data_IF_833317540019
#
_entry.id   IF_833317540019
#
_cell.length_a   1.000
_cell.length_b   1.000
_cell.length_c   1.000
_cell.angle_alpha   90.00
_cell.angle_beta   90.00
_cell.angle_gamma   90.00
#
_symmetry.space_group_name_H-M   'P 1'
#
loop_
_entity.id
_entity.type
_entity.pdbx_description
1 polymer ?
#
# COMPACT_ATOMS: atom_id res chain seq x y z
N UNK A 1 64.68 26.88 48.90
CA UNK A 1 66.02 28.64 48.65
C UNK A 1 65.98 28.38 47.16
N UNK A 2 65.18 29.73 47.04
CA UNK A 2 65.62 30.77 45.91
C UNK A 2 65.65 30.75 44.41
N UNK A 3 64.49 30.73 44.18
CA UNK A 3 64.43 32.25 43.23
C UNK A 3 65.40 32.08 41.99
N UNK A 4 64.30 32.48 40.95
CA UNK A 4 64.65 33.38 40.10
C UNK A 4 63.46 33.84 38.87
N UNK A 5 62.81 34.60 38.54
CA UNK A 5 62.13 34.97 37.49
C UNK A 5 63.07 35.42 36.59
N UNK A 6 62.71 35.06 35.41
CA UNK A 6 62.97 36.37 34.26
C UNK A 6 62.23 35.98 33.03
N UNK A 7 61.86 36.67 31.87
CA UNK A 7 60.51 37.79 31.84
C UNK A 7 60.24 37.60 30.60
N UNK A 8 58.55 37.88 30.43
CA UNK A 8 57.88 38.46 29.41
C UNK A 8 58.65 38.45 27.65
N UNK A 9 57.92 38.32 27.14
CA UNK A 9 58.65 38.72 25.51
C UNK A 9 57.22 39.32 25.35
N UNK A 10 56.86 40.41 24.82
CA UNK A 10 55.41 40.58 24.43
C UNK A 10 55.58 40.11 22.68
N UNK A 11 54.77 39.70 22.30
CA UNK A 11 54.55 39.45 20.81
C UNK A 11 53.25 40.75 20.59
N UNK A 12 53.65 41.23 19.55
CA UNK A 12 52.27 41.98 18.60
C UNK A 12 51.45 40.54 18.19
N UNK A 13 49.78 41.35 17.80
CA UNK A 13 49.01 40.60 16.88
C UNK A 13 48.89 41.04 15.69
N UNK A 14 49.16 40.42 14.98
CA UNK A 14 49.30 40.17 13.79
C UNK A 14 47.82 40.19 12.80
N UNK A 15 47.17 40.85 12.18
CA UNK A 15 46.43 41.04 11.61
C UNK A 15 46.30 39.57 10.62
N UNK A 16 45.39 38.39 10.48
CA UNK A 16 44.85 37.91 10.20
C UNK A 16 43.36 38.20 9.43
N UNK A 17 43.40 38.37 8.17
CA UNK A 17 42.02 38.39 7.48
C UNK A 17 41.40 37.37 7.71
N UNK A 18 40.26 37.38 7.91
CA UNK A 18 38.82 36.89 8.03
C UNK A 18 38.46 36.38 6.55
N UNK A 19 38.52 35.69 6.01
CA UNK A 19 37.72 34.75 5.02
C UNK A 19 36.63 34.47 5.42
N UNK A 20 35.51 35.04 4.84
CA UNK A 20 34.28 34.07 5.25
C UNK A 20 33.88 32.97 4.43
N UNK A 21 33.94 32.13 4.89
CA UNK A 21 34.17 30.54 4.40
C UNK A 21 32.93 30.13 5.41
N UNK A 22 31.61 30.51 5.07
CA UNK A 22 30.30 30.11 5.70
C UNK A 22 29.08 29.96 4.55
N UNK A 23 29.36 28.96 3.24
CA UNK A 23 28.38 28.07 3.24
C UNK A 23 27.70 27.10 3.93
N UNK A 24 27.14 26.84 4.72
CA UNK A 24 26.51 25.38 5.05
C UNK A 24 25.75 24.95 3.58
N UNK A 25 26.23 24.48 2.85
CA UNK A 25 25.40 23.42 1.99
C UNK A 25 24.29 22.36 2.79
N UNK A 26 23.28 23.41 3.38
CA UNK A 26 22.36 22.20 3.79
C UNK A 26 22.16 21.32 2.62
N UNK A 27 22.54 20.45 2.52
CA UNK A 27 21.45 19.26 2.17
C UNK A 27 20.37 18.78 2.41
N UNK A 28 19.84 19.22 1.74
CA UNK A 28 18.69 18.40 2.09
C UNK A 28 18.24 17.10 2.11
N UNK A 29 18.03 16.61 3.22
CA UNK A 29 18.10 15.08 3.65
C UNK A 29 15.96 15.30 3.19
N UNK A 30 16.28 15.12 1.88
CA UNK A 30 14.84 14.35 1.04
C UNK A 30 13.95 13.72 2.09
N UNK A 31 13.03 14.12 2.06
CA UNK A 31 12.30 13.58 3.11
C UNK A 31 12.15 11.88 2.53
N UNK A 32 12.21 11.27 3.06
CA UNK A 32 12.06 9.99 2.40
C UNK A 32 10.88 9.16 2.96
N UNK A 33 9.95 9.39 2.95
CA UNK A 33 8.42 9.39 3.23
C UNK A 33 7.31 8.93 1.95
N UNK A 34 6.18 8.39 2.54
CA UNK A 34 5.22 8.71 1.38
C UNK A 34 3.95 9.00 1.74
N UNK A 35 3.09 9.85 0.94
CA UNK A 35 1.62 10.23 1.60
C UNK A 35 0.79 9.65 0.55
N UNK A 36 -0.41 8.52 1.22
CA UNK A 36 -1.23 8.24 -0.29
C UNK A 36 -2.60 7.90 0.33
N UNK A 37 -3.30 8.95 -0.49
CA UNK A 37 -5.04 8.89 -0.26
C UNK A 37 -5.44 8.16 -1.44
N UNK A 38 -6.76 7.51 -1.24
CA UNK A 38 -7.62 6.75 -2.12
C UNK A 38 -8.49 5.85 -1.81
N UNK A 39 -9.08 5.13 -2.80
CA UNK A 39 -9.81 4.48 -2.11
C UNK A 39 -8.85 2.71 -2.48
N UNK A 40 -9.80 1.65 -1.64
CA UNK A 40 -9.62 0.37 -2.13
C UNK A 40 -10.54 -0.38 -2.74
N UNK A 41 -10.70 -1.31 -3.30
CA UNK A 41 -11.77 -2.47 -3.49
C UNK A 41 -10.97 -3.85 -3.58
N UNK A 42 -11.48 -4.40 -2.84
CA UNK A 42 -11.01 -5.76 -2.14
C UNK A 42 -12.03 -7.07 -2.79
N UNK A 43 -11.99 -8.08 -3.27
CA UNK A 43 -12.82 -9.22 -3.79
C UNK A 43 -12.45 -10.18 -3.61
N UNK A 44 -12.83 -11.49 -2.31
CA UNK A 44 -12.73 -12.90 -2.00
C UNK A 44 -13.02 -13.86 -2.01
N UNK A 45 -12.89 -14.60 -2.20
CA UNK A 45 -13.81 -16.21 -1.79
C UNK A 45 -14.58 -16.40 -0.82
N UNK A 46 -14.44 -15.82 0.24
CA UNK A 46 -15.30 -16.18 1.37
C UNK A 46 -16.77 -15.83 1.07
N UNK A 47 -17.68 -16.17 1.82
CA UNK A 47 -18.81 -15.57 2.06
C UNK A 47 -19.08 -14.44 3.16
N UNK A 48 -20.17 -13.75 2.70
CA UNK A 48 -20.52 -12.51 3.24
C UNK A 48 -20.05 -12.24 4.62
N UNK A 49 -19.41 -11.28 4.58
CA UNK A 49 -18.46 -11.06 5.69
C UNK A 49 -16.96 -11.60 5.83
N UNK A 50 -16.19 -10.79 5.37
CA UNK A 50 -14.90 -11.84 5.44
C UNK A 50 -14.32 -12.08 6.87
N UNK A 51 -14.02 -13.82 6.99
CA UNK A 51 -13.77 -14.13 8.66
C UNK A 51 -12.23 -13.59 8.66
N UNK A 52 -11.54 -13.86 7.49
CA UNK A 52 -9.94 -12.93 7.82
C UNK A 52 -10.22 -11.61 8.62
N UNK A 53 -11.11 -10.94 8.17
CA UNK A 53 -10.67 -9.36 8.84
C UNK A 53 -11.15 -9.30 10.62
N UNK A 54 -12.03 -10.28 11.05
CA UNK A 54 -11.91 -10.67 12.69
C UNK A 54 -10.69 -11.70 12.80
N UNK A 55 -10.54 -12.15 12.23
CA UNK A 55 -9.09 -13.36 12.50
C UNK A 55 -9.33 -14.48 12.20
N UNK A 56 -10.18 -15.00 11.79
CA UNK A 56 -10.48 -16.30 11.56
C UNK A 56 -10.27 -16.94 10.11
N UNK A 57 -10.55 -18.22 10.33
CA UNK A 57 -9.63 -18.75 8.51
C UNK A 57 -10.54 -18.60 7.79
N UNK A 58 -9.94 -18.40 6.70
CA UNK A 58 -11.10 -18.27 5.30
C UNK A 58 -11.89 -19.72 5.32
N UNK A 59 -13.02 -19.24 4.76
CA UNK A 59 -14.24 -20.21 4.33
C UNK A 59 -13.49 -21.68 3.40
N UNK A 60 -13.47 -22.83 3.59
CA UNK A 60 -13.07 -23.69 2.67
C UNK A 60 -11.64 -23.93 3.00
N UNK A 61 -10.91 -23.45 3.99
CA UNK A 61 -9.57 -23.28 3.96
C UNK A 61 -8.64 -22.54 4.04
N UNK A 62 -8.62 -21.42 2.77
CA UNK A 62 -8.14 -20.74 1.49
C UNK A 62 -8.60 -19.45 0.95
N UNK A 63 -8.09 -18.55 0.52
CA UNK A 63 -8.66 -17.88 0.33
C UNK A 63 -8.37 -17.16 -1.13
N UNK A 64 -8.70 -17.15 -2.08
CA UNK A 64 -8.48 -16.41 -3.39
C UNK A 64 -8.77 -14.94 -3.77
N UNK A 65 -8.17 -14.11 -3.82
CA UNK A 65 -8.49 -12.32 -3.59
C UNK A 65 -7.99 -11.45 -4.67
N UNK A 66 -8.42 -10.37 -4.95
CA UNK A 66 -7.81 -9.37 -6.18
C UNK A 66 -8.52 -8.20 -4.98
N UNK A 67 -6.96 -7.60 -4.61
CA UNK A 67 -7.08 -6.53 -3.85
C UNK A 67 -6.45 -5.38 -4.71
N UNK A 68 -7.37 -3.79 -4.62
CA UNK A 68 -6.71 -2.78 -5.42
C UNK A 68 -6.75 -1.64 -4.41
N UNK A 69 -5.54 -1.13 -4.68
CA UNK A 69 -5.66 0.43 -3.84
C UNK A 69 -5.17 1.02 -5.04
N UNK A 70 -6.35 2.04 -5.41
CA UNK A 70 -6.21 2.94 -6.35
C UNK A 70 -5.73 4.53 -5.53
N UNK A 71 -4.77 5.24 -5.66
CA UNK A 71 -4.50 6.46 -5.61
C UNK A 71 -5.13 7.93 -5.83
N UNK A 72 -5.91 8.03 -5.05
CA UNK A 72 -6.61 9.34 -5.87
C UNK A 72 -5.60 10.61 -6.17
N UNK A 73 -4.69 10.69 -4.50
CA UNK A 73 -3.59 11.41 -4.43
C UNK A 73 -2.61 10.91 -3.83
N UNK A 74 -1.43 10.94 -4.38
CA UNK A 74 -0.19 9.88 -3.60
C UNK A 74 1.13 11.27 -4.04
N UNK A 75 2.22 11.07 -3.40
CA UNK A 75 2.98 11.28 -3.48
C UNK A 75 4.59 9.93 -2.75
N UNK A 76 5.27 9.45 -3.30
CA UNK A 76 6.29 8.33 -2.72
C UNK A 76 7.76 9.18 -2.88
N UNK A 77 8.60 9.49 -1.66
CA UNK A 77 9.33 10.76 -1.93
C UNK A 77 8.78 12.20 -2.51
N UNK A 78 9.44 12.29 -3.73
CA UNK A 78 9.02 13.46 -4.77
C UNK A 78 8.07 13.26 -5.77
N UNK A 79 7.89 11.88 -6.12
CA UNK A 79 7.28 10.96 -7.14
C UNK A 79 5.89 11.06 -6.90
N UNK A 80 4.93 11.81 -7.91
CA UNK A 80 3.88 11.71 -7.67
C UNK A 80 3.10 10.36 -8.58
N UNK A 81 2.29 9.55 -7.71
CA UNK A 81 1.56 8.72 -7.90
C UNK A 81 -0.20 8.98 -8.64
N UNK A 82 -0.30 10.08 -8.27
CA UNK A 82 -1.95 10.36 -8.25
C UNK A 82 -2.15 9.42 -9.65
N UNK A 83 -3.50 9.26 -9.31
CA UNK A 83 -4.53 8.74 -10.34
C UNK A 83 -4.10 6.84 -11.08
N UNK A 84 -2.88 6.52 -10.23
CA UNK A 84 -2.22 5.32 -10.54
C UNK A 84 -3.09 4.23 -9.70
N UNK A 85 -3.14 2.69 -9.88
CA UNK A 85 -3.25 1.64 -9.08
C UNK A 85 -2.69 0.88 -8.98
N UNK A 86 -2.28 0.07 -7.56
CA UNK A 86 -1.73 -0.82 -7.41
C UNK A 86 -2.43 -2.66 -7.25
N UNK A 87 -2.09 -3.20 -7.97
CA UNK A 87 -3.58 -4.31 -8.01
C UNK A 87 -2.12 -5.67 -7.37
N UNK A 88 -3.22 -6.63 -6.97
CA UNK A 88 -2.75 -7.87 -6.05
C UNK A 88 -4.02 -8.69 -6.32
N UNK A 89 -3.34 -10.00 -7.21
CA UNK A 89 -4.39 -11.03 -7.03
C UNK A 89 -3.55 -12.29 -6.68
N UNK A 90 -3.83 -12.59 -5.22
CA UNK A 90 -3.46 -13.67 -4.23
C UNK A 90 -4.25 -15.05 -4.29
N UNK A 91 -3.10 -15.84 -3.67
CA UNK A 91 -4.14 -17.33 -2.99
C UNK A 91 -3.20 -17.21 -1.84
N UNK A 92 -4.05 -17.58 -0.64
CA UNK A 92 -3.47 -17.29 0.98
C UNK A 92 -4.50 -18.86 1.24
N UNK A 93 -3.14 -19.66 1.61
CA UNK A 93 -3.19 -21.09 1.94
C UNK A 93 -3.77 -21.61 3.49
N UNK A 94 -4.74 -20.57 4.24
CA UNK A 94 -5.23 -20.96 5.54
C UNK A 94 -5.49 -19.19 6.00
N UNK A 95 -5.38 -19.05 7.20
CA UNK A 95 -5.14 -17.81 8.34
C UNK A 95 -4.32 -17.26 7.45
N UNK A 96 -4.84 -15.46 7.27
CA UNK A 96 -4.42 -14.59 6.71
C UNK A 96 -3.45 -14.18 7.42
N UNK A 97 -3.07 -13.86 8.65
CA UNK A 97 -1.95 -13.75 9.77
C UNK A 97 -0.92 -14.65 9.32
N UNK A 98 -1.09 -15.89 8.96
CA UNK A 98 -0.14 -17.09 8.84
C UNK A 98 0.75 -16.66 7.76
N UNK A 99 0.76 -15.82 7.44
CA UNK A 99 1.13 -15.49 5.63
C UNK A 99 1.25 -16.28 4.53
N UNK A 100 2.76 -16.19 3.68
CA UNK A 100 2.31 -17.26 3.03
C UNK A 100 1.70 -16.87 2.04
N UNK A 101 0.78 -15.72 1.35
CA UNK A 101 0.77 -15.62 0.19
C UNK A 101 1.57 -15.90 -1.03
N UNK A 102 0.46 -16.10 -2.10
CA UNK A 102 0.94 -16.28 -3.35
C UNK A 102 0.62 -15.25 -4.19
N UNK A 103 1.23 -14.42 -4.74
CA UNK A 103 0.66 -13.07 -5.22
C UNK A 103 0.96 -13.06 -6.40
N UNK A 104 0.55 -12.35 -7.54
CA UNK A 104 0.58 -11.78 -8.77
C UNK A 104 0.39 -9.95 -8.66
N UNK A 105 1.38 -9.55 -8.94
CA UNK A 105 1.50 -8.01 -8.90
C UNK A 105 1.05 -7.57 -9.99
N UNK A 106 -0.08 -6.31 -10.18
CA UNK A 106 -0.35 -5.88 -11.11
C UNK A 106 0.32 -3.98 -10.74
N UNK A 107 0.85 -3.35 -11.59
CA UNK A 107 0.60 -1.84 -11.54
C UNK A 107 0.39 -1.75 -13.03
N UNK A 108 -0.27 -0.33 -12.79
CA UNK A 108 -0.74 0.52 -13.89
C UNK A 108 0.30 1.13 -14.60
N UNK A 109 -0.40 0.06 -16.50
CA UNK A 109 0.32 0.75 -17.04
C UNK A 109 0.78 1.97 -17.80
N UNK A 110 -0.14 2.70 -17.24
CA UNK A 110 0.40 4.27 -17.35
C UNK A 110 1.68 4.95 -16.34
N UNK A 111 1.63 3.69 -15.54
CA UNK A 111 2.99 4.49 -14.89
C UNK A 111 4.59 4.31 -14.97
N UNK A 112 5.24 5.49 -15.10
CA UNK A 112 6.50 5.56 -15.24
C UNK A 112 7.53 4.76 -14.80
N UNK A 113 8.65 4.18 -15.15
CA UNK A 113 9.53 3.17 -14.78
C UNK A 113 9.95 4.03 -13.18
N UNK A 114 10.45 4.70 -12.88
CA UNK A 114 10.13 5.47 -11.61
C UNK A 114 9.19 5.37 -10.53
N UNK A 115 7.82 5.83 -10.91
CA UNK A 115 6.58 5.49 -10.30
C UNK A 115 6.39 3.60 -9.92
N UNK A 116 6.79 3.23 -10.95
CA UNK A 116 6.26 1.39 -10.93
C UNK A 116 7.46 1.31 -9.29
N UNK A 117 8.67 1.55 -9.38
CA UNK A 117 9.78 1.51 -8.78
C UNK A 117 9.47 1.75 -7.16
N UNK A 118 8.77 3.18 -7.35
CA UNK A 118 8.16 3.74 -6.16
C UNK A 118 6.89 3.17 -5.30
N UNK A 119 6.24 2.76 -5.96
CA UNK A 119 4.88 1.50 -5.43
C UNK A 119 5.62 0.25 -4.78
N UNK A 120 6.41 0.18 -5.75
CA UNK A 120 6.76 -1.51 -5.13
C UNK A 120 8.08 -1.14 -3.86
N UNK A 121 8.39 0.01 -3.57
CA UNK A 121 9.23 0.44 -2.68
C UNK A 121 7.97 0.44 -1.49
N UNK A 122 6.92 1.05 -1.16
CA UNK A 122 6.27 1.12 -0.92
C UNK A 122 5.67 -0.24 -0.20
N UNK A 123 4.71 -1.28 -1.34
CA UNK A 123 3.78 -1.95 -1.24
C UNK A 123 5.19 -3.36 -0.72
N UNK A 124 6.57 -3.41 -0.41
CA UNK A 124 7.25 -3.84 0.13
C UNK A 124 7.43 -3.73 1.41
N UNK A 125 7.06 -2.52 1.81
CA UNK A 125 7.50 -2.09 2.88
C UNK A 125 8.52 -1.04 3.54
N UNK A 126 9.69 -1.31 2.05
CA UNK A 126 10.90 -0.86 2.46
C UNK A 126 10.96 0.82 2.94
N UNK A 127 9.86 1.57 2.95
CA UNK A 127 9.24 2.56 3.06
C UNK A 127 8.61 2.77 4.68
N UNK A 128 8.49 1.81 5.02
CA UNK A 128 7.47 1.59 6.38
C UNK A 128 6.03 1.74 6.51
N UNK A 129 5.28 2.58 7.63
CA UNK A 129 3.86 2.68 7.44
C UNK A 129 3.27 1.85 7.60
N UNK A 130 1.94 1.87 7.09
CA UNK A 130 0.66 0.75 7.15
C UNK A 130 0.90 -0.76 6.20
N UNK A 131 1.60 -0.12 5.02
CA UNK A 131 1.74 -1.40 4.34
C UNK A 131 2.85 -1.91 4.64
N UNK A 132 3.76 -1.55 5.22
CA UNK A 132 5.27 -2.61 6.28
C UNK A 132 4.39 -3.66 7.07
N UNK A 133 3.39 -3.57 6.94
CA UNK A 133 2.91 -4.44 7.66
C UNK A 133 2.25 -6.27 7.41
N UNK A 134 1.39 -5.33 6.31
CA UNK A 134 1.16 -6.32 5.46
C UNK A 134 1.97 -7.06 4.18
N UNK A 135 3.38 -6.59 4.02
CA UNK A 135 4.47 -7.21 2.92
C UNK A 135 4.84 -8.40 3.44
N UNK A 136 5.07 -8.27 5.32
CA UNK A 136 5.25 -9.38 5.46
C UNK A 136 4.78 -11.11 5.57
N UNK A 137 3.51 -10.47 4.97
CA UNK A 137 2.63 -11.65 4.49
C UNK A 137 2.53 -12.06 3.26
N UNK A 138 3.13 -11.17 2.35
CA UNK A 138 3.54 -11.86 1.01
C UNK A 138 4.60 -13.08 1.22
N UNK A 139 4.04 -14.32 0.98
CA UNK A 139 5.46 -15.30 1.08
C UNK A 139 6.10 -15.33 0.06
N UNK A 140 5.22 -15.69 -1.21
CA UNK A 140 5.89 -15.33 -2.87
C UNK A 140 5.50 -14.47 -3.71
N UNK A 141 6.07 -13.53 -4.51
CA UNK A 141 5.50 -12.98 -5.36
C UNK A 141 5.82 -13.89 -6.86
N UNK A 142 5.01 -14.25 -7.36
CA UNK A 142 5.32 -15.17 -8.95
C UNK A 142 5.58 -14.08 -9.98
N UNK A 143 4.38 -13.01 -10.10
CA UNK A 143 5.57 -12.15 -11.22
C UNK A 143 5.21 -10.61 -10.62
N UNK A 144 5.43 -9.40 -11.33
CA UNK A 144 5.40 -8.04 -11.26
C UNK A 144 4.88 -7.95 -12.74
N UNK A 145 3.60 -7.19 -13.29
CA UNK A 145 3.03 -6.97 -14.68
C UNK A 145 2.73 -5.67 -14.78
N UNK A 146 2.71 -5.50 -15.88
CA UNK A 146 1.85 -3.88 -16.20
C UNK A 146 0.77 -4.07 -16.92
N UNK A 147 -0.35 -3.34 -16.46
CA UNK A 147 -1.15 -3.59 -17.01
C UNK A 147 -2.22 -2.83 -16.95
N UNK A 148 -2.78 -2.43 -18.24
CA UNK A 148 -4.27 -1.56 -18.14
C UNK A 148 -5.51 -1.79 -16.69
N UNK A 149 -5.35 -0.54 -15.86
CA UNK A 149 -6.20 -0.96 -14.58
C UNK A 149 -7.38 0.35 -14.73
N UNK A 150 -8.41 -0.22 -15.15
CA UNK A 150 -9.92 0.28 -14.68
C UNK A 150 -10.42 0.18 -13.47
N UNK A 151 -10.04 1.39 -12.57
CA UNK A 151 -10.90 1.17 -11.18
C UNK A 151 -12.11 2.58 -11.09
N UNK A 152 -12.91 1.72 -10.76
CA UNK A 152 -13.92 3.10 -10.86
C UNK A 152 -15.31 2.49 -9.37
N UNK A 153 -15.77 4.24 -8.89
CA UNK A 153 -16.48 3.85 -7.73
C UNK A 153 -17.90 4.53 -7.83
N UNK A 154 -19.31 4.33 -8.19
CA UNK A 154 -19.96 5.11 -8.29
C UNK A 154 -21.12 4.43 -7.27
N UNK A 155 -21.75 5.61 -6.64
CA UNK A 155 -22.65 5.18 -5.83
C UNK A 155 -22.39 4.44 -4.75
N UNK A 156 -20.95 4.02 -4.40
CA UNK A 156 -20.73 2.38 -3.58
C UNK A 156 -20.98 1.20 -3.88
N UNK A 157 -20.91 1.78 -5.39
CA UNK A 157 -20.74 0.50 -5.97
C UNK A 157 -19.04 0.07 -6.84
N UNK A 158 -18.44 -0.59 -6.33
CA UNK A 158 -17.33 -0.29 -6.95
C UNK A 158 -16.78 -1.61 -8.22
N UNK A 159 -16.22 -1.37 -9.34
CA UNK A 159 -15.36 -1.99 -10.36
C UNK A 159 -13.92 -2.01 -10.99
N UNK A 160 -13.34 -3.37 -10.84
CA UNK A 160 -12.09 -3.73 -10.99
C UNK A 160 -12.14 -4.28 -12.25
N UNK A 161 -11.26 -3.76 -13.79
CA UNK A 161 -10.84 -4.20 -14.42
C UNK A 161 -9.24 -4.44 -14.30
N UNK A 162 -8.41 -5.75 -14.54
CA UNK A 162 -6.54 -5.35 -14.80
C UNK A 162 -6.37 -6.45 -15.95
N UNK A 163 -6.59 -5.36 -17.21
CA UNK A 163 -6.31 -5.78 -18.53
C UNK A 163 -7.65 -7.43 -18.89
N UNK A 164 -7.01 -8.01 -19.51
CA UNK A 164 -7.12 -9.36 -19.39
C UNK A 164 -7.45 -10.71 -18.29
N UNK A 165 -6.39 -9.92 -17.52
CA UNK A 165 -6.03 -11.08 -15.98
C UNK A 165 -7.19 -11.18 -15.16
N UNK A 166 -8.04 -9.90 -14.64
CA UNK A 166 -9.03 -10.05 -13.66
C UNK A 166 -9.48 -9.01 -14.29
N UNK A 167 -11.05 -9.28 -13.49
CA UNK A 167 -12.57 -8.61 -13.11
C UNK A 167 -13.15 -8.79 -12.24
N UNK A 168 -13.68 -7.72 -11.66
CA UNK A 168 -14.34 -7.54 -10.00
C UNK A 168 -15.32 -6.72 -10.29
N UNK A 169 -16.70 -6.57 -9.82
CA UNK A 169 -17.67 -5.52 -9.56
C UNK A 169 -18.52 -6.50 -7.91
N UNK A 170 -18.66 -5.38 -7.48
CA UNK A 170 -19.16 -5.17 -6.09
C UNK A 170 -20.38 -4.30 -5.36
N UNK A 171 -21.22 -4.57 -4.79
CA UNK A 171 -22.31 -3.83 -4.33
C UNK A 171 -22.42 -3.82 -2.82
N UNK A 172 -23.22 -2.73 -2.24
CA UNK A 172 -22.64 -3.13 -0.45
C UNK A 172 -24.22 -3.49 -0.14
N UNK A 173 -23.63 -3.75 1.20
CA UNK A 173 -24.61 -4.25 2.13
C UNK A 173 -25.20 -3.38 3.04
N UNK A 174 -26.30 -2.52 2.86
CA UNK A 174 -27.21 -1.65 3.33
C UNK A 174 -27.99 -1.57 3.83
N UNK A 175 -28.50 -0.84 5.07
CA UNK A 175 -29.26 -0.76 6.02
C UNK A 175 -30.91 -0.06 5.28
N UNK A 176 -31.84 -0.22 5.93
CA UNK A 176 -33.31 0.56 5.36
C UNK A 176 -33.31 1.67 4.79
N UNK A 177 -32.40 2.27 5.47
CA UNK A 177 -32.12 3.74 5.41
C UNK A 177 -30.88 3.82 4.01
N UNK A 178 -30.48 3.07 3.22
CA UNK A 178 -29.54 2.69 2.24
C UNK A 178 -28.05 3.04 2.74
N UNK A 179 -27.47 3.26 4.11
CA UNK A 179 -26.51 3.60 4.81
C UNK A 179 -25.57 2.10 4.41
N UNK A 180 -24.32 2.10 3.75
CA UNK A 180 -23.92 0.98 3.80
C UNK A 180 -23.46 0.54 5.35
N UNK A 181 -23.14 -1.07 5.26
CA UNK A 181 -22.58 -1.45 6.55
C UNK A 181 -21.06 -1.61 6.76
N UNK A 182 -20.43 -1.25 7.58
CA UNK A 182 -19.23 -0.91 7.75
C UNK A 182 -18.89 -2.16 9.09
N UNK A 183 -17.33 -2.21 8.68
CA UNK A 183 -16.02 -2.93 9.73
C UNK A 183 -15.42 -2.03 10.22
N UNK A 184 -15.03 -1.95 11.53
CA UNK A 184 -14.32 -1.10 12.43
C UNK A 184 -13.78 -1.63 13.21
N UNK A 185 -12.42 -1.07 13.41
CA UNK A 185 -11.28 -1.61 14.18
C UNK A 185 -10.81 -3.13 14.37
N UNK A 186 -11.39 -3.59 12.94
CA UNK A 186 -10.68 -5.08 12.69
C UNK A 186 -9.21 -5.27 13.24
N UNK A 187 -9.18 -6.65 13.06
CA UNK A 187 -7.72 -7.75 13.39
C UNK A 187 -6.81 -7.33 12.42
N UNK A 188 -7.06 -7.48 11.78
CA UNK A 188 -7.10 -7.41 10.40
C UNK A 188 -7.23 -6.69 9.05
N UNK A 189 -6.37 -5.60 8.39
CA UNK A 189 -6.66 -4.92 7.84
C UNK A 189 -5.81 -4.83 6.25
N UNK A 190 -7.04 -4.43 5.31
CA UNK A 190 -5.46 -4.32 4.09
C UNK A 190 -5.78 -2.71 3.68
N UNK A 191 -6.76 -1.81 4.76
CA UNK A 191 -6.42 0.09 5.18
C UNK A 191 -7.09 -0.12 5.84
N UNK A 192 -5.84 -0.30 6.88
CA UNK A 192 -5.32 -0.17 8.57
C UNK A 192 -5.62 1.37 8.91
N UNK A 193 -6.50 1.74 9.77
CA UNK A 193 -6.89 2.35 10.39
C UNK A 193 -8.39 2.98 9.97
N UNK A 194 -8.55 2.62 8.88
CA UNK A 194 -10.10 3.56 8.32
C UNK A 194 -11.61 1.98 7.95
N UNK A 195 -11.91 2.99 8.21
CA UNK A 195 -13.49 1.64 7.90
C UNK A 195 -13.64 1.16 6.97
N UNK A 196 -13.84 0.12 6.97
CA UNK A 196 -14.52 -0.68 5.12
C UNK A 196 -15.66 -0.75 5.41
N UNK A 197 -16.31 -0.84 3.95
CA UNK A 197 -17.43 -0.99 3.59
C UNK A 197 -17.60 -2.41 2.99
N UNK A 198 -18.67 -2.97 3.38
CA UNK A 198 -18.96 -4.54 3.48
C UNK A 198 -19.45 -4.75 2.32
N UNK A 199 -19.32 -5.18 1.41
CA UNK A 199 -20.85 -5.62 0.43
C UNK A 199 -20.16 -6.78 -0.50
N UNK A 200 -21.13 -7.08 -1.50
CA UNK A 200 -21.05 -8.69 -2.36
C UNK A 200 -20.44 -8.45 -3.60
N UNK A 201 -19.59 -9.31 -3.79
CA UNK A 201 -19.23 -9.33 -5.22
C UNK A 201 -20.29 -9.93 -6.43
N UNK A 202 -20.57 -9.12 -7.30
CA UNK A 202 -21.74 -9.24 -8.17
C UNK A 202 -21.07 -10.31 -9.04
N UNK A 203 -19.66 -10.16 -9.42
CA UNK A 203 -18.98 -11.06 -10.79
C UNK A 203 -17.18 -10.83 -9.85
N UNK A 204 -16.87 -11.80 -9.89
CA UNK A 204 -15.42 -11.96 -9.79
C UNK A 204 -14.65 -13.29 -10.35
N UNK A 205 -13.90 -12.46 -11.61
CA UNK A 205 -13.44 -13.49 -12.41
C UNK A 205 -11.95 -12.98 -12.89
N UNK A 206 -10.71 -14.22 -12.43
CA UNK A 206 -9.49 -14.25 -12.50
C UNK A 206 -8.71 -15.10 -13.52
N UNK A 207 -8.03 -14.61 -14.43
CA UNK A 207 -7.65 -15.69 -15.57
C UNK A 207 -5.83 -15.50 -15.47
N UNK A 208 -4.95 -16.50 -14.86
CA UNK A 208 -4.11 -16.08 -14.72
C UNK A 208 -3.00 -17.67 -14.57
N UNK A 209 -3.51 -18.45 -15.60
CA UNK A 209 -3.25 -20.03 -15.75
C UNK A 209 -1.69 -20.26 -15.39
N UNK A 210 -0.88 -19.28 -15.62
CA UNK A 210 0.77 -19.59 -15.93
C UNK A 210 1.59 -19.53 -14.37
N UNK A 211 0.13 -18.55 -13.30
CA UNK A 211 0.35 -19.16 -11.72
C UNK A 211 -0.70 -20.15 -11.39
N UNK A 212 -1.24 -20.38 -12.31
CA UNK A 212 -2.35 -21.73 -11.47
C UNK A 212 -3.20 -20.71 -10.82
N UNK A 213 -4.03 -19.54 -10.89
CA UNK A 213 -4.48 -18.65 -10.33
C UNK A 213 -5.68 -18.48 -11.40
N UNK A 214 -6.94 -19.50 -12.04
CA UNK A 214 -8.25 -19.31 -12.38
C UNK A 214 -9.21 -19.45 -11.66
N UNK A 215 -10.38 -18.72 -12.20
CA UNK A 215 -11.36 -19.05 -10.68
C UNK A 215 -12.46 -17.47 -11.17
N UNK A 216 -14.07 -18.34 -11.33
CA UNK A 216 -14.97 -17.16 -11.63
C UNK A 216 -16.06 -17.58 -10.12
N UNK A 217 -16.47 -16.37 -9.55
CA UNK A 217 -17.44 -16.43 -8.95
C UNK A 217 -18.62 -14.91 -8.50
N UNK A 218 -19.35 -15.60 -8.31
CA UNK A 218 -20.63 -14.55 -7.70
C UNK A 218 -21.06 -14.26 -5.89
N UNK A 219 -21.71 -13.54 -5.64
CA UNK A 219 -22.24 -13.21 -3.99
C UNK A 219 -20.93 -13.62 -3.19
N UNK A 220 -19.65 -14.14 -3.42
CA UNK A 220 -18.86 -13.77 -2.42
C UNK A 220 -18.59 -12.45 -1.83
N UNK A 221 -17.81 -12.61 -0.93
CA UNK A 221 -17.38 -11.30 0.36
C UNK A 221 -16.73 -9.81 -1.01
N UNK A 222 -17.53 -8.97 -0.73
CA UNK A 222 -16.14 -7.98 -0.79
C UNK A 222 -16.10 -6.43 -0.23
N UNK A 223 -14.56 -5.87 -0.46
CA UNK A 223 -14.88 -4.86 0.33
C UNK A 223 -14.71 -3.40 -0.03
N UNK A 224 -14.65 -2.51 0.22
CA UNK A 224 -14.77 -1.24 -0.39
C UNK A 224 -14.33 0.18 0.65
N UNK A 225 -13.01 0.64 0.51
CA UNK A 225 -12.77 1.45 1.59
C UNK A 225 -12.48 2.70 1.20
N UNK A 226 -12.04 3.37 1.65
CA UNK A 226 -10.84 5.18 1.55
C UNK A 226 -9.76 5.22 2.97
N UNK A 227 -8.43 5.12 2.42
CA UNK A 227 -7.48 5.17 3.10
C UNK A 227 -7.00 6.32 2.98
N UNK A 228 -6.08 6.68 4.10
CA UNK A 228 -4.76 7.57 4.11
C UNK A 228 -3.39 6.78 4.94
N UNK A 229 -2.60 6.90 4.24
CA UNK A 229 -1.29 6.00 4.39
C UNK A 229 -0.48 7.29 4.61
N UNK A 230 0.37 7.13 5.34
CA UNK A 230 1.79 8.00 5.68
C UNK A 230 2.78 6.70 6.52
N UNK A 231 4.07 6.78 5.62
CA UNK A 231 5.35 6.53 6.02
C UNK A 231 6.69 7.44 5.67
#
# INVERSE_FOLDING_TARGET
>A
MINRLSPRTKVHPQNVARTRIGQTFEEGVADMGYSLQGKLLEVCSCGGLCPCWVGDDPDGGTCDTIVCWHYDKGHINDIDVSGLTFALVAHIPGNILKGNWKAVVHVDSKATPKQKEAMLAVHTGKLGGPLADLAPLIGEVLGVYDAPIEFRVVEGKGTIRIGDAAFAEMAPYVDAKGRPTKLVDTIFSTIPGAPAYVGKATRNKVSLPQHKMAWEFSGRNAILGEFSFEG
#
